data_IF_948243118555
#
_entry.id   IF_948243118555
#
_cell.length_a   1.000
_cell.length_b   1.000
_cell.length_c   1.000
_cell.angle_alpha   90.00
_cell.angle_beta   90.00
_cell.angle_gamma   90.00
#
_symmetry.space_group_name_H-M   'P 1'
#
loop_
_entity.id
_entity.type
_entity.pdbx_description
1 polymer ?
#
# COMPACT_ATOMS: atom_id res chain seq x y z
N UNK A 1 -3.02 -8.18 2.35
CA UNK A 1 -4.15 -7.01 1.93
C UNK A 1 -5.53 -8.25 2.97
N UNK A 2 -6.29 -7.27 3.91
CA UNK A 2 -6.71 -7.96 4.80
C UNK A 2 -8.41 -7.49 5.44
N UNK A 3 -9.25 -7.85 4.61
CA UNK A 3 -10.32 -6.89 4.64
C UNK A 3 -11.04 -7.73 5.75
N UNK A 4 -11.81 -6.55 6.42
CA UNK A 4 -12.39 -6.85 7.46
C UNK A 4 -14.10 -6.98 7.14
N UNK A 5 -14.55 -7.74 7.75
CA UNK A 5 -16.06 -7.76 7.82
C UNK A 5 -16.81 -6.43 7.34
N UNK A 6 -17.77 -6.56 5.81
CA UNK A 6 -18.36 -5.28 5.86
C UNK A 6 -17.65 -4.14 5.13
N UNK A 7 -16.25 -4.20 4.55
CA UNK A 7 -15.40 -3.29 3.73
C UNK A 7 -15.96 -2.94 2.64
N UNK A 8 -16.93 -4.36 2.13
CA UNK A 8 -17.52 -4.13 0.55
C UNK A 8 -18.74 -4.28 1.03
N UNK A 9 -19.64 -3.55 -0.17
CA UNK A 9 -21.26 -3.39 0.44
C UNK A 9 -21.78 -4.76 -0.35
N UNK A 10 -21.11 -5.53 -1.20
CA UNK A 10 -21.70 -6.25 -2.16
C UNK A 10 -20.18 -7.26 -2.11
N UNK A 11 -20.92 -8.62 -2.95
CA UNK A 11 -19.51 -9.57 -3.28
C UNK A 11 -18.97 -9.23 -4.46
N UNK A 12 -18.14 -8.62 -4.40
CA UNK A 12 -16.82 -7.50 -4.85
C UNK A 12 -15.50 -8.54 -5.25
N UNK A 13 -15.03 -8.98 -6.80
CA UNK A 13 -13.42 -9.17 -6.92
C UNK A 13 -12.55 -8.56 -6.78
N UNK A 14 -11.42 -8.75 -6.46
CA UNK A 14 -10.55 -7.60 -5.88
C UNK A 14 -9.34 -8.23 -6.52
N UNK A 15 -8.39 -7.43 -7.60
CA UNK A 15 -6.80 -7.78 -8.03
C UNK A 15 -6.01 -6.90 -7.50
N UNK A 16 -5.14 -7.67 -6.53
CA UNK A 16 -4.27 -7.38 -6.22
C UNK A 16 -2.54 -7.48 -6.75
N UNK A 17 -1.94 -6.69 -7.62
CA UNK A 17 -0.97 -6.91 -8.56
C UNK A 17 0.56 -6.12 -7.64
N UNK A 18 1.47 -6.14 -7.99
CA UNK A 18 3.21 -6.09 -7.30
C UNK A 18 3.54 -5.50 -9.18
N UNK A 19 3.47 -3.98 -8.84
CA UNK A 19 3.92 -3.49 -10.29
C UNK A 19 5.76 -3.08 -9.57
N UNK A 20 6.19 -2.64 -10.79
CA UNK A 20 7.40 -2.03 -11.14
C UNK A 20 7.49 -0.90 -12.56
N UNK A 21 7.21 0.36 -12.30
CA UNK A 21 7.43 1.29 -12.82
C UNK A 21 9.32 1.21 -13.73
N UNK A 22 9.06 1.89 -14.89
CA UNK A 22 10.52 2.40 -15.80
C UNK A 22 10.87 3.06 -14.82
N UNK A 23 10.10 3.91 -13.84
CA UNK A 23 11.52 4.81 -13.01
C UNK A 23 11.76 4.59 -11.42
N UNK A 24 11.50 3.26 -11.22
CA UNK A 24 12.06 2.61 -10.23
C UNK A 24 11.45 2.37 -9.02
N UNK A 25 10.05 2.92 -9.28
CA UNK A 25 9.24 2.56 -8.07
C UNK A 25 8.58 1.58 -8.47
N UNK A 26 8.14 0.73 -7.22
CA UNK A 26 7.58 -0.25 -6.48
C UNK A 26 5.82 -0.05 -6.28
N UNK A 27 4.76 -0.08 -7.02
CA UNK A 27 3.69 -0.16 -6.15
C UNK A 27 2.47 -1.19 -6.48
N UNK A 28 1.85 -1.09 -5.41
CA UNK A 28 0.85 -2.89 -5.60
C UNK A 28 -0.70 -1.60 -6.33
N UNK A 29 -1.31 -2.39 -7.21
CA UNK A 29 -2.45 -1.90 -7.36
C UNK A 29 -4.05 -2.72 -7.11
N UNK A 30 -4.55 -2.34 -6.39
CA UNK A 30 -5.75 -2.49 -6.71
C UNK A 30 -6.61 -2.63 -7.80
N UNK A 31 -7.28 -3.12 -8.03
CA UNK A 31 -8.63 -3.31 -9.20
C UNK A 31 -9.78 -3.94 -8.64
N UNK A 32 -11.48 -3.52 -8.38
CA UNK A 32 -11.22 -2.10 -9.11
C UNK A 32 -11.12 -0.99 -8.33
N UNK A 33 -10.67 0.31 -8.77
CA UNK A 33 -10.61 1.56 -8.07
C UNK A 33 -11.82 1.56 -7.41
N UNK A 34 -12.17 2.27 -6.34
CA UNK A 34 -13.20 2.53 -5.13
C UNK A 34 -13.10 3.28 -4.07
N UNK A 35 -14.03 2.74 -3.17
CA UNK A 35 -13.45 3.06 -1.70
C UNK A 35 -14.68 2.05 -0.45
N UNK A 36 -14.38 1.85 0.62
CA UNK A 36 -14.44 0.89 1.65
C UNK A 36 -15.58 1.97 2.56
N UNK A 37 -15.95 0.85 3.23
CA UNK A 37 -17.26 0.93 3.94
C UNK A 37 -16.09 0.71 5.58
N UNK A 38 -15.28 0.24 5.66
CA UNK A 38 -14.16 0.05 6.23
C UNK A 38 -12.52 -0.42 6.63
N UNK A 39 -11.81 0.33 7.18
CA UNK A 39 -10.40 0.51 6.74
C UNK A 39 -10.32 -0.62 6.42
N UNK A 40 -9.43 -1.09 5.74
CA UNK A 40 -8.77 -2.55 4.96
C UNK A 40 -6.89 -2.24 5.96
N UNK A 41 -6.59 -3.45 6.23
CA UNK A 41 -5.53 -3.30 6.46
C UNK A 41 -4.55 -3.97 5.01
N UNK A 42 -3.57 -3.33 4.95
CA UNK A 42 -2.22 -3.61 3.73
C UNK A 42 -0.96 -4.30 4.45
N UNK A 43 -0.30 -4.67 4.13
CA UNK A 43 0.76 -5.51 4.60
C UNK A 43 1.92 -5.35 3.25
N UNK A 44 2.94 -4.39 3.26
CA UNK A 44 4.09 -4.69 2.35
C UNK A 44 4.88 -4.95 2.93
N UNK A 45 6.23 -5.80 2.22
CA UNK A 45 7.30 -6.29 2.26
C UNK A 45 8.10 -5.03 1.58
N UNK A 46 9.26 -4.64 2.63
CA UNK A 46 10.20 -3.80 1.62
C UNK A 46 11.65 -4.05 1.39
N UNK A 47 11.50 -5.90 1.69
CA UNK A 47 12.80 -6.52 1.92
C UNK A 47 13.24 -6.70 -0.05
N UNK A 48 12.77 -6.16 -0.86
CA UNK A 48 13.19 -5.72 -2.07
C UNK A 48 13.36 -4.36 -2.68
N UNK A 49 13.48 -3.58 -1.86
CA UNK A 49 13.42 -2.03 -1.28
C UNK A 49 14.77 -1.40 -1.47
N UNK A 50 15.86 -2.88 -1.65
CA UNK A 50 17.47 -2.73 -0.55
C UNK A 50 17.86 -1.31 0.10
N UNK A 51 16.67 -1.55 1.30
CA UNK A 51 17.01 -0.48 2.27
C UNK A 51 17.42 -1.11 3.60
N UNK A 52 18.53 -0.24 3.87
CA UNK A 52 18.69 -1.15 5.24
C UNK A 52 18.45 -0.70 6.74
N UNK A 53 17.82 -1.47 7.57
CA UNK A 53 17.65 -1.36 9.12
C UNK A 53 17.29 0.33 9.33
N UNK A 54 18.34 0.63 9.30
CA UNK A 54 18.06 2.07 10.21
C UNK A 54 17.93 3.40 9.46
N UNK A 55 17.35 2.86 7.71
CA UNK A 55 17.01 3.66 6.69
C UNK A 55 15.29 3.87 7.04
N UNK A 56 14.52 2.57 7.87
CA UNK A 56 13.26 2.45 7.49
C UNK A 56 12.55 3.02 8.47
N UNK A 57 13.27 3.90 9.16
CA UNK A 57 12.11 5.45 9.61
C UNK A 57 12.00 6.81 8.62
N UNK A 58 12.68 6.30 7.58
CA UNK A 58 12.65 7.18 6.52
C UNK A 58 11.42 6.63 5.43
N UNK A 59 11.14 5.59 5.62
CA UNK A 59 10.09 4.81 4.86
C UNK A 59 8.85 5.83 4.80
N UNK A 60 8.13 5.89 3.87
CA UNK A 60 6.84 6.82 3.48
C UNK A 60 6.28 5.91 2.68
N UNK A 61 5.16 5.95 2.87
CA UNK A 61 3.37 5.41 2.22
C UNK A 61 3.00 6.14 1.02
N UNK A 62 3.02 6.24 -0.31
CA UNK A 62 2.57 6.90 -1.39
C UNK A 62 1.30 6.68 -2.03
N UNK A 63 0.37 7.49 -2.07
CA UNK A 63 -1.42 6.32 -2.67
C UNK A 63 -0.77 7.36 -4.37
N UNK A 64 -1.81 6.89 -4.93
CA UNK A 64 -1.80 7.46 -6.65
C UNK A 64 -3.46 7.18 -7.27
N UNK A 65 -4.01 8.11 -7.01
CA UNK A 65 -5.30 7.73 -7.81
C UNK A 65 -5.39 8.08 -9.23
N UNK A 66 -4.56 8.43 -10.12
CA UNK A 66 -4.19 9.29 -11.10
C UNK A 66 -3.40 7.75 -12.07
N UNK A 67 -3.29 7.20 -12.29
CA UNK A 67 -2.70 6.12 -12.85
C UNK A 67 -1.09 6.18 -12.33
N UNK A 68 -0.84 6.35 -11.27
CA UNK A 68 0.92 6.71 -11.25
C UNK A 68 1.25 7.78 -11.69
N UNK A 69 0.51 8.89 -12.05
CA UNK A 69 1.24 10.01 -12.65
C UNK A 69 1.69 11.26 -11.20
N UNK A 70 0.84 11.50 -10.41
CA UNK A 70 1.21 11.93 -9.07
C UNK A 70 1.05 10.87 -7.61
N UNK A 71 1.87 11.00 -6.91
CA UNK A 71 1.88 10.38 -5.84
C UNK A 71 1.77 11.60 -4.16
N UNK A 72 0.73 10.99 -3.41
CA UNK A 72 0.91 11.95 -2.01
C UNK A 72 0.93 11.12 -1.07
N UNK A 73 1.47 10.97 0.09
CA UNK A 73 1.64 10.75 1.33
C UNK A 73 0.53 10.41 1.84
N UNK A 74 0.61 9.01 2.07
CA UNK A 74 -1.11 8.58 3.10
C UNK A 74 -0.62 9.11 4.94
N UNK A 75 -1.67 9.80 5.26
CA UNK A 75 -1.48 10.50 6.78
C UNK A 75 -2.47 9.28 7.67
N UNK A 76 -1.63 8.24 7.42
CA UNK A 76 -1.76 7.20 8.71
C UNK A 76 -0.62 6.62 9.22
N UNK A 77 -0.54 5.81 10.54
CA UNK A 77 0.53 5.56 11.27
C UNK A 77 0.94 4.15 10.82
N UNK A 78 1.82 4.07 10.40
CA UNK A 78 2.77 3.34 9.80
C UNK A 78 3.26 2.10 11.28
N UNK A 79 3.18 0.89 11.07
CA UNK A 79 3.33 -0.24 11.96
C UNK A 79 4.71 -0.99 11.30
N UNK A 80 5.94 -0.71 11.36
CA UNK A 80 6.69 -1.66 10.68
C UNK A 80 7.19 -2.90 11.59
N UNK A 81 7.56 -4.16 11.17
CA UNK A 81 8.03 -5.37 11.74
C UNK A 81 9.10 -5.57 11.23
N UNK A 82 10.55 -5.38 12.24
CA UNK A 82 11.65 -5.82 11.43
C UNK A 82 12.28 -6.70 11.09
N UNK A 83 11.02 -7.56 12.14
CA UNK A 83 12.14 -9.10 11.67
C UNK A 83 10.91 -9.97 10.55
N UNK A 84 10.14 -9.35 10.11
CA UNK A 84 9.61 -9.72 8.75
C UNK A 84 10.05 -9.02 7.61
N UNK A 85 10.59 -8.14 7.99
CA UNK A 85 10.70 -6.87 6.98
C UNK A 85 9.48 -6.45 6.21
N UNK A 86 8.27 -5.77 6.90
CA UNK A 86 7.17 -5.49 6.66
C UNK A 86 6.83 -4.16 7.58
N UNK A 87 5.90 -3.57 6.32
CA UNK A 87 4.95 -2.17 6.75
C UNK A 87 3.68 -2.85 6.95
N UNK A 88 3.14 -2.36 7.57
CA UNK A 88 0.86 -2.37 8.05
C UNK A 88 0.93 -1.00 8.21
N UNK A 89 -0.07 -0.86 7.42
CA UNK A 89 -0.99 0.76 7.17
C UNK A 89 -2.55 0.11 6.92
N UNK A 90 -3.16 1.53 7.32
CA UNK A 90 -4.65 1.17 6.70
C UNK A 90 -4.79 2.33 6.03
N UNK A 91 -6.02 1.52 5.41
CA UNK A 91 -6.77 2.27 3.83
C UNK A 91 -8.46 2.27 3.76
N UNK A 92 -8.59 3.45 3.01
CA UNK A 92 -10.32 3.73 2.87
C UNK A 92 -10.81 3.37 1.52
N UNK A 93 -9.16 3.19 0.53
CA UNK A 93 -9.88 3.13 -0.96
C UNK A 93 -8.72 2.16 -1.50
N UNK A 94 -9.38 1.80 -2.26
CA UNK A 94 -8.84 1.00 -3.37
C UNK A 94 -7.97 1.60 -5.05
N UNK A 95 -6.99 2.19 -4.67
CA UNK A 95 -5.77 2.62 -5.84
C UNK A 95 -4.38 2.50 -6.05
N UNK A 96 -3.61 3.04 -6.06
CA UNK A 96 -2.25 2.62 -6.56
C UNK A 96 -1.36 2.84 -5.37
N UNK A 97 -0.49 2.35 -4.42
CA UNK A 97 -0.04 2.42 -3.38
C UNK A 97 1.50 1.84 -3.62
N UNK A 98 2.18 3.13 -3.34
CA UNK A 98 3.73 2.56 -3.22
C UNK A 98 4.59 2.77 -2.31
N UNK A 99 5.68 2.34 -1.78
CA UNK A 99 6.09 2.77 -0.54
C UNK A 99 7.99 2.69 -0.95
N UNK A 100 8.77 3.47 -0.24
CA UNK A 100 10.02 3.80 -0.53
C UNK A 100 10.78 5.00 0.46
N UNK A 101 11.68 5.51 0.33
CA UNK A 101 12.57 6.51 0.90
C UNK A 101 12.70 7.55 0.17
#
# INVERSE_FOLDING_TARGET
>A
VEFPANAVSEDTYVTVEVKYNKNGIFYVEFLPSGTFNEFVNVTLSWDYLDIDAPSIEELNIYFSQDGGKYWFPIDTELFVNYELKTVAFKIDHFTRFGWGI
#
